data_IF_191440796427
#
_entry.id   IF_191440796427
#
_cell.length_a   1.000
_cell.length_b   1.000
_cell.length_c   1.000
_cell.angle_alpha   90.00
_cell.angle_beta   90.00
_cell.angle_gamma   90.00
#
_symmetry.space_group_name_H-M   'P 1'
#
loop_
_entity.id
_entity.type
_entity.pdbx_description
1 polymer ?
#
# COMPACT_ATOMS: atom_id res chain seq x y z
N UNK A 1 -29.22 38.02 -1.72
CA UNK A 1 -27.65 39.05 -1.83
C UNK A 1 -27.26 38.64 -3.31
N UNK A 2 -27.85 39.00 -4.43
CA UNK A 2 -27.49 38.74 -5.64
C UNK A 2 -26.48 40.03 -6.44
N UNK A 3 -25.66 39.35 -6.99
CA UNK A 3 -24.71 40.63 -7.58
C UNK A 3 -23.53 41.20 -6.55
N UNK A 4 -22.96 40.25 -6.02
CA UNK A 4 -21.57 40.18 -5.23
C UNK A 4 -20.67 39.50 -5.86
N UNK A 5 -19.68 39.92 -6.58
CA UNK A 5 -18.48 39.25 -7.38
C UNK A 5 -17.60 38.75 -6.00
N UNK A 6 -17.70 37.50 -5.84
CA UNK A 6 -16.78 36.45 -5.14
C UNK A 6 -15.49 36.96 -5.04
N UNK A 7 -15.24 37.70 -6.05
CA UNK A 7 -13.52 38.25 -5.83
C UNK A 7 -13.48 39.62 -4.78
N UNK A 8 -14.94 40.46 -4.91
CA UNK A 8 -14.76 41.27 -3.90
C UNK A 8 -15.02 41.12 -2.45
N UNK A 9 -15.57 39.75 -2.18
CA UNK A 9 -16.46 39.83 -1.23
C UNK A 9 -14.77 39.13 -0.28
N UNK A 10 -13.84 38.44 -0.89
CA UNK A 10 -12.89 38.00 -0.14
C UNK A 10 -11.67 39.05 0.03
N UNK A 11 -11.75 40.37 -0.26
CA UNK A 11 -11.05 41.29 0.11
C UNK A 11 -11.44 42.28 1.14
N UNK A 12 -12.69 41.87 2.03
CA UNK A 12 -13.29 42.65 2.66
C UNK A 12 -12.56 42.36 3.75
N UNK A 13 -12.66 43.19 5.21
CA UNK A 13 -12.13 42.94 6.67
C UNK A 13 -13.23 42.29 7.15
N UNK A 14 -14.50 42.43 7.24
CA UNK A 14 -15.36 41.96 7.85
C UNK A 14 -15.78 40.12 6.92
N UNK A 15 -14.97 39.97 5.60
CA UNK A 15 -14.72 38.66 5.53
C UNK A 15 -13.80 37.91 6.21
N UNK A 16 -12.81 38.46 6.67
CA UNK A 16 -12.20 37.48 7.91
C UNK A 16 -12.98 37.52 9.21
N UNK A 17 -14.14 37.95 9.73
CA UNK A 17 -14.42 37.81 11.38
C UNK A 17 -15.50 36.92 9.96
N UNK A 18 -16.14 37.16 9.62
CA UNK A 18 -16.93 35.54 9.06
C UNK A 18 -16.11 33.82 8.73
N UNK A 19 -15.22 34.42 8.28
CA UNK A 19 -14.23 33.54 7.67
C UNK A 19 -14.03 32.51 9.62
N UNK A 20 -13.43 33.52 10.10
CA UNK A 20 -13.54 33.26 11.95
C UNK A 20 -14.34 32.82 12.47
N UNK A 21 -15.69 33.08 11.94
CA UNK A 21 -16.83 32.37 13.00
C UNK A 21 -17.05 31.49 12.32
N UNK A 22 -17.38 31.22 10.98
CA UNK A 22 -17.61 30.20 10.50
C UNK A 22 -16.95 29.12 10.86
N UNK A 23 -15.48 29.39 10.89
CA UNK A 23 -14.30 28.17 11.28
C UNK A 23 -14.66 27.68 12.86
N UNK A 24 -15.37 28.70 13.75
CA UNK A 24 -15.58 28.54 15.01
C UNK A 24 -16.74 27.58 15.04
N UNK A 25 -17.90 27.23 14.15
CA UNK A 25 -18.42 26.56 14.25
C UNK A 25 -18.45 25.10 13.84
N UNK A 26 -17.19 25.25 13.16
CA UNK A 26 -17.74 23.42 12.51
C UNK A 26 -17.00 22.29 13.28
N UNK A 27 -16.39 22.70 15.32
CA UNK A 27 -16.63 21.52 16.37
C UNK A 27 -17.86 21.80 16.99
N UNK A 28 -18.65 22.70 16.80
CA UNK A 28 -19.75 22.83 17.35
C UNK A 28 -20.78 21.85 16.48
N UNK A 29 -20.98 22.19 15.17
CA UNK A 29 -21.54 20.96 14.27
C UNK A 29 -21.30 19.89 14.40
N UNK A 30 -20.46 19.98 14.60
CA UNK A 30 -19.53 18.36 14.73
C UNK A 30 -19.95 17.80 15.27
N UNK A 31 -20.14 18.19 16.83
CA UNK A 31 -20.57 17.84 17.91
C UNK A 31 -21.94 17.20 17.76
N UNK A 32 -22.79 18.20 17.33
CA UNK A 32 -24.42 17.94 17.15
C UNK A 32 -24.43 17.34 16.12
N UNK A 33 -23.52 16.63 15.25
CA UNK A 33 -23.32 15.80 14.18
C UNK A 33 -24.98 15.80 13.44
N UNK A 34 -24.38 17.91 12.48
CA UNK A 34 -25.02 18.11 11.75
C UNK A 34 -25.54 17.45 10.24
N UNK A 35 -26.19 17.27 9.96
CA UNK A 35 -26.55 16.30 8.63
C UNK A 35 -25.81 17.74 7.81
N UNK A 36 -25.37 17.01 6.43
CA UNK A 36 -25.36 18.36 5.08
C UNK A 36 -26.11 18.83 4.48
N UNK A 37 -27.88 19.01 4.66
CA UNK A 37 -28.80 19.65 4.62
C UNK A 37 -28.48 20.68 5.32
N UNK A 38 -28.20 20.41 6.75
CA UNK A 38 -28.57 21.71 7.52
C UNK A 38 -27.39 22.38 7.71
N UNK A 39 -26.03 21.53 7.41
CA UNK A 39 -24.89 22.53 7.30
C UNK A 39 -24.99 23.28 5.95
N UNK A 40 -25.06 22.97 4.80
CA UNK A 40 -25.53 23.75 3.26
C UNK A 40 -26.69 24.71 4.09
N UNK A 41 -27.71 24.40 4.48
CA UNK A 41 -28.63 25.50 5.07
C UNK A 41 -27.70 26.67 6.18
N UNK A 42 -26.94 26.11 6.87
CA UNK A 42 -25.79 27.36 7.79
C UNK A 42 -24.93 28.35 6.71
N UNK A 43 -24.75 27.50 6.12
CA UNK A 43 -23.62 28.30 4.50
C UNK A 43 -24.35 28.88 3.63
N UNK A 44 -26.01 28.86 3.41
CA UNK A 44 -26.89 29.59 2.46
C UNK A 44 -26.80 29.11 1.24
N UNK A 45 -26.75 27.84 0.85
CA UNK A 45 -26.44 27.07 -0.21
C UNK A 45 -28.39 26.60 -0.52
N UNK A 46 -28.61 27.38 -1.79
CA UNK A 46 -29.61 26.95 -2.57
C UNK A 46 -29.85 25.29 -2.75
N UNK A 47 -29.37 24.60 -1.97
CA UNK A 47 -29.48 22.98 -2.75
C UNK A 47 -28.26 22.69 -2.69
N UNK A 48 -27.81 20.76 -2.94
CA UNK A 48 -26.46 20.34 -3.22
C UNK A 48 -26.31 20.34 -4.70
N UNK A 49 -26.49 20.90 -5.48
CA UNK A 49 -26.33 20.76 -7.13
C UNK A 49 -24.55 21.00 -7.17
N UNK A 50 -24.11 20.62 -8.69
CA UNK A 50 -22.83 20.48 -8.53
C UNK A 50 -22.11 21.95 -8.84
N UNK A 51 -23.08 23.07 -9.07
CA UNK A 51 -22.72 24.78 -8.76
C UNK A 51 -22.34 25.18 -7.61
N UNK A 52 -22.57 24.26 -6.63
CA UNK A 52 -22.47 24.33 -5.09
C UNK A 52 -20.77 24.34 -4.57
N UNK A 53 -20.14 23.99 -5.23
CA UNK A 53 -18.77 23.60 -5.75
C UNK A 53 -17.76 25.28 -5.70
N UNK A 54 -18.49 25.63 -6.26
CA UNK A 54 -17.95 27.17 -6.91
C UNK A 54 -18.41 28.30 -5.98
N UNK A 55 -19.07 27.73 -5.19
CA UNK A 55 -19.67 28.93 -3.75
C UNK A 55 -17.84 28.72 -2.45
N UNK A 56 -17.76 30.06 -2.42
CA UNK A 56 -16.49 30.38 -1.47
C UNK A 56 -16.78 29.53 -0.11
N UNK A 57 -17.99 29.70 0.46
CA UNK A 57 -18.46 28.55 1.23
C UNK A 57 -18.50 27.33 1.42
N UNK A 58 -18.02 26.53 0.22
CA UNK A 58 -17.61 25.12 0.22
C UNK A 58 -16.71 24.77 0.58
N UNK A 59 -15.64 25.67 0.65
CA UNK A 59 -14.56 25.10 2.19
C UNK A 59 -15.12 24.85 3.16
N UNK A 60 -15.54 25.37 3.86
CA UNK A 60 -16.51 25.04 5.19
C UNK A 60 -16.97 23.69 4.81
N UNK A 61 -17.88 23.62 4.29
CA UNK A 61 -18.81 22.47 3.98
C UNK A 61 -17.42 21.11 4.06
N UNK A 62 -16.80 21.30 3.05
CA UNK A 62 -15.76 20.30 2.67
C UNK A 62 -15.21 19.65 3.76
N UNK A 63 -14.45 21.09 4.48
CA UNK A 63 -13.93 20.72 5.85
C UNK A 63 -14.74 20.03 6.65
N UNK A 64 -15.58 20.12 7.15
CA UNK A 64 -16.96 19.83 7.86
C UNK A 64 -16.97 18.10 7.60
N UNK A 65 -17.35 17.96 6.57
CA UNK A 65 -17.31 16.48 5.93
C UNK A 65 -16.50 15.31 6.13
N UNK A 66 -15.14 16.09 5.56
CA UNK A 66 -14.08 15.45 5.32
C UNK A 66 -13.75 14.92 7.24
N UNK A 67 -13.97 15.64 7.85
CA UNK A 67 -13.92 15.07 9.59
C UNK A 67 -14.85 14.50 10.18
N UNK A 68 -16.15 14.45 9.64
CA UNK A 68 -17.42 14.06 10.44
C UNK A 68 -17.09 12.35 9.21
N UNK A 69 -16.71 12.17 8.07
CA UNK A 69 -16.41 10.95 7.15
C UNK A 69 -15.58 10.20 8.22
N UNK A 70 -14.24 10.69 8.86
CA UNK A 70 -13.33 10.11 9.66
C UNK A 70 -13.96 9.61 11.12
N UNK A 71 -14.83 10.30 11.50
CA UNK A 71 -15.48 10.51 13.09
C UNK A 71 -16.68 9.38 12.68
N UNK A 72 -16.94 9.13 11.82
CA UNK A 72 -18.16 7.81 11.43
C UNK A 72 -17.81 6.87 11.38
N UNK A 73 -16.27 6.84 10.82
CA UNK A 73 -15.25 5.17 10.31
C UNK A 73 -15.17 4.87 11.79
N UNK A 74 -14.51 5.76 12.77
CA UNK A 74 -13.65 5.71 13.79
C UNK A 74 -14.87 4.98 14.84
N UNK A 75 -16.03 5.39 14.75
CA UNK A 75 -17.30 4.84 15.30
C UNK A 75 -17.91 3.69 15.05
N UNK A 76 -17.08 2.78 13.43
CA UNK A 76 -17.74 2.22 12.79
C UNK A 76 -19.08 1.89 12.50
N UNK A 77 -19.57 2.65 12.03
CA UNK A 77 -20.92 3.08 11.54
C UNK A 77 -21.25 2.12 10.12
N UNK A 78 -22.65 2.26 10.06
CA UNK A 78 -23.60 1.93 9.07
C UNK A 78 -23.15 2.08 7.74
N UNK A 79 -22.66 1.47 6.63
CA UNK A 79 -22.68 2.02 5.35
C UNK A 79 -24.23 2.80 5.35
N UNK A 80 -25.41 1.51 5.65
CA UNK A 80 -26.58 2.83 4.72
C UNK A 80 -27.02 3.71 5.40
N UNK A 81 -26.61 3.59 6.89
CA UNK A 81 -27.15 5.11 7.53
C UNK A 81 -26.26 6.23 6.83
N UNK A 82 -25.22 6.07 6.89
CA UNK A 82 -23.92 6.93 6.29
C UNK A 82 -24.71 7.36 4.46
N UNK A 83 -25.11 6.23 3.84
CA UNK A 83 -25.62 6.35 2.41
C UNK A 83 -27.24 7.31 2.70
N UNK A 84 -28.17 7.10 3.59
CA UNK A 84 -28.87 8.19 4.06
C UNK A 84 -28.35 9.38 4.56
N UNK A 85 -27.63 9.08 5.34
CA UNK A 85 -27.30 10.77 6.04
C UNK A 85 -26.38 11.73 4.95
N UNK A 86 -25.58 11.15 3.72
CA UNK A 86 -25.36 12.01 2.95
C UNK A 86 -26.35 12.26 1.63
N UNK A 87 -27.82 11.87 1.90
CA UNK A 87 -28.35 11.94 1.01
C UNK A 87 -27.98 11.28 -0.18
N UNK A 88 -27.32 10.39 -0.47
CA UNK A 88 -27.01 9.00 -1.56
C UNK A 88 -28.10 8.33 -1.82
N UNK A 89 -28.27 8.04 -1.10
CA UNK A 89 -30.28 7.00 -1.17
C UNK A 89 -31.34 7.50 -1.82
N UNK A 90 -31.00 8.91 -2.09
CA UNK A 90 -31.92 9.68 -3.23
C UNK A 90 -31.38 9.52 -4.46
N UNK A 91 -30.50 9.61 -4.95
CA UNK A 91 -29.33 9.54 -6.14
C UNK A 91 -29.18 7.68 -6.83
N UNK A 92 -29.94 7.55 -7.99
CA UNK A 92 -29.67 6.30 -8.40
C UNK A 92 -28.31 5.79 -8.85
N UNK A 93 -28.02 4.48 -8.11
CA UNK A 93 -26.80 3.93 -7.82
C UNK A 93 -25.40 4.25 -8.72
N UNK A 94 -25.70 4.16 -10.09
CA UNK A 94 -25.20 4.28 -11.56
C UNK A 94 -24.59 5.88 -11.08
N UNK A 95 -25.52 6.65 -10.88
CA UNK A 95 -25.15 8.16 -10.60
C UNK A 95 -24.31 8.88 -9.59
N UNK A 96 -24.52 8.33 -8.58
CA UNK A 96 -23.88 8.57 -7.16
C UNK A 96 -22.72 8.86 -7.13
N UNK A 97 -22.07 8.19 -7.84
CA UNK A 97 -19.99 8.69 -8.24
C UNK A 97 -20.17 10.01 -8.42
N UNK A 98 -20.97 11.06 -9.37
CA UNK A 98 -21.44 12.07 -9.68
C UNK A 98 -21.89 12.86 -8.71
N UNK A 99 -22.69 12.84 -7.74
CA UNK A 99 -23.07 13.25 -6.61
C UNK A 99 -22.08 14.50 -5.58
N UNK A 100 -22.64 15.82 -5.00
CA UNK A 100 -21.41 16.09 -4.61
C UNK A 100 -20.59 15.63 -3.11
N UNK A 101 -22.03 14.77 -2.62
CA UNK A 101 -22.03 13.79 -1.36
C UNK A 101 -20.61 12.78 -1.56
N UNK A 102 -20.67 12.42 -2.48
CA UNK A 102 -20.41 10.81 -2.23
C UNK A 102 -18.98 10.95 -2.77
N UNK A 103 -18.15 12.55 -2.45
CA UNK A 103 -16.92 11.77 -2.00
C UNK A 103 -16.59 11.88 -0.17
N UNK A 104 -17.35 12.81 0.11
CA UNK A 104 -17.56 11.90 1.89
C UNK A 104 -17.96 10.65 2.15
N UNK A 105 -18.82 10.12 1.32
CA UNK A 105 -18.61 8.87 1.07
C UNK A 105 -17.37 8.02 1.16
N UNK A 106 -16.92 8.26 0.29
CA UNK A 106 -15.67 7.58 -0.28
C UNK A 106 -14.18 7.77 1.06
N UNK A 107 -14.65 8.55 1.53
CA UNK A 107 -13.43 8.93 2.58
C UNK A 107 -13.86 8.23 4.00
N UNK A 108 -15.43 8.47 4.13
CA UNK A 108 -15.71 7.29 5.14
C UNK A 108 -15.01 6.04 4.70
N UNK A 109 -15.84 5.45 3.92
CA UNK A 109 -15.54 3.98 3.73
C UNK A 109 -13.94 3.82 3.65
N UNK A 110 -12.90 4.39 3.20
CA UNK A 110 -11.83 4.58 2.93
C UNK A 110 -10.77 4.76 4.49
N UNK A 111 -11.90 5.22 5.62
CA UNK A 111 -11.76 5.00 7.29
C UNK A 111 -11.70 4.06 7.73
N UNK A 112 -13.21 3.54 7.08
CA UNK A 112 -13.41 2.04 7.63
C UNK A 112 -12.60 1.12 7.60
N UNK A 113 -11.98 1.06 6.26
CA UNK A 113 -11.13 0.01 5.40
C UNK A 113 -9.69 0.26 6.38
N UNK A 114 -9.66 1.14 6.69
CA UNK A 114 -8.37 1.59 7.59
C UNK A 114 -8.34 0.89 8.86
N UNK A 115 -9.42 1.09 9.97
CA UNK A 115 -9.74 1.04 11.17
C UNK A 115 -10.23 -0.36 10.96
N UNK A 116 -10.75 -0.92 10.31
CA UNK A 116 -10.77 -2.28 9.72
C UNK A 116 -9.58 -3.51 9.50
N UNK A 117 -8.79 -2.53 8.74
CA UNK A 117 -7.12 -3.60 8.55
C UNK A 117 -6.08 -3.42 9.81
N UNK A 118 -6.76 -2.19 10.42
CA UNK A 118 -5.73 -2.37 12.26
C UNK A 118 -6.29 -3.38 12.76
N UNK A 119 -7.20 -4.15 12.93
CA UNK A 119 -7.86 -4.34 13.80
C UNK A 119 -7.71 -6.19 13.28
N UNK A 120 -7.21 -6.15 12.05
CA UNK A 120 -7.21 -7.33 11.38
C UNK A 120 -8.98 -7.76 11.29
N UNK A 121 -9.93 -7.44 10.91
CA UNK A 121 -10.91 -7.32 10.45
C UNK A 121 -11.36 -8.69 9.36
N UNK A 122 -11.73 -9.97 9.29
CA UNK A 122 -11.82 -10.66 8.37
C UNK A 122 -12.44 -10.48 7.00
N UNK A 123 -11.84 -10.87 5.94
CA UNK A 123 -12.59 -10.25 5.06
C UNK A 123 -13.95 -10.58 4.47
N UNK A 124 -14.51 -12.06 5.51
CA UNK A 124 -16.14 -12.22 4.75
C UNK A 124 -16.87 -11.17 5.79
N UNK A 125 -16.03 -10.83 7.18
CA UNK A 125 -16.99 -9.78 7.66
C UNK A 125 -16.75 -8.48 7.02
N UNK A 126 -15.78 -7.98 6.22
CA UNK A 126 -15.94 -6.83 5.69
C UNK A 126 -17.02 -6.83 4.38
N UNK A 127 -17.18 -7.97 3.62
CA UNK A 127 -17.89 -8.07 2.60
C UNK A 127 -19.45 -8.36 2.83
N UNK A 128 -19.71 -8.41 4.70
CA UNK A 128 -21.25 -8.62 4.89
C UNK A 128 -20.99 -7.10 5.69
N UNK A 129 -20.36 -6.34 6.07
CA UNK A 129 -20.32 -4.70 6.62
C UNK A 129 -20.49 -3.84 5.39
N UNK A 130 -20.24 -4.28 4.46
CA UNK A 130 -20.45 -3.45 3.01
C UNK A 130 -21.62 -4.41 2.43
N UNK A 131 -22.51 -5.10 2.74
CA UNK A 131 -23.63 -5.04 2.20
C UNK A 131 -23.72 -6.10 0.75
N UNK A 132 -22.50 -6.76 0.88
CA UNK A 132 -21.64 -7.94 -0.46
C UNK A 132 -22.43 -9.58 -0.56
N UNK A 133 -22.06 -9.68 1.00
CA UNK A 133 -22.03 -11.15 1.45
C UNK A 133 -23.42 -12.02 0.77
N UNK A 134 -24.74 -11.23 0.82
CA UNK A 134 -26.01 -12.27 -0.19
C UNK A 134 -25.91 -11.47 -1.93
N UNK A 135 -24.68 -11.05 -2.02
CA UNK A 135 -24.74 -11.08 -4.16
C UNK A 135 -23.81 -11.83 -4.52
N UNK A 136 -24.30 -12.25 -5.91
CA UNK A 136 -23.24 -12.76 -6.68
C UNK A 136 -23.31 -12.67 -8.22
N UNK A 137 -22.61 -12.68 -8.97
CA UNK A 137 -22.12 -12.82 -10.06
C UNK A 137 -22.61 -11.61 -10.84
N UNK A 138 -23.78 -11.11 -11.70
CA UNK A 138 -24.28 -10.19 -11.80
C UNK A 138 -24.66 -8.67 -11.48
N UNK A 139 -24.89 -9.18 -9.71
CA UNK A 139 -25.60 -8.41 -9.05
C UNK A 139 -23.98 -7.52 -8.17
N UNK A 140 -22.85 -8.70 -8.27
CA UNK A 140 -22.00 -8.22 -6.77
C UNK A 140 -21.33 -7.13 -7.86
N UNK A 141 -20.46 -7.32 -8.70
CA UNK A 141 -19.83 -6.58 -9.67
C UNK A 141 -20.07 -5.41 -9.81
N UNK A 142 -21.57 -5.18 -10.08
CA UNK A 142 -21.60 -3.78 -10.23
C UNK A 142 -21.90 -3.07 -9.28
N UNK A 143 -21.48 -3.53 -7.99
CA UNK A 143 -22.50 -3.03 -7.01
C UNK A 143 -21.27 -2.29 -6.25
N UNK A 144 -22.09 -0.58 -6.20
CA UNK A 144 -21.14 0.57 -5.88
C UNK A 144 -20.06 0.24 -4.71
N UNK A 145 -20.26 -0.58 -3.69
CA UNK A 145 -19.45 -1.02 -2.00
C UNK A 145 -18.32 -2.01 -2.99
N UNK A 146 -18.71 -3.06 -3.82
CA UNK A 146 -17.42 -3.72 -4.61
C UNK A 146 -16.28 -3.19 -4.61
N UNK A 147 -15.95 -2.54 -5.26
CA UNK A 147 -14.93 -1.61 -5.59
C UNK A 147 -13.98 -0.97 -4.28
N UNK A 148 -14.32 -1.35 -2.69
CA UNK A 148 -13.77 -0.98 -2.08
C UNK A 148 -13.41 -2.55 -1.47
N UNK A 149 -14.14 -3.35 -1.22
CA UNK A 149 -14.09 -5.01 -0.73
C UNK A 149 -12.69 -5.18 -1.39
N UNK A 150 -12.74 -5.26 -2.80
CA UNK A 150 -11.90 -5.67 -3.95
C UNK A 150 -10.54 -5.12 -3.18
N UNK A 151 -10.63 -3.63 -3.41
CA UNK A 151 -9.09 -3.09 -2.68
C UNK A 151 -9.13 -3.51 -1.54
N UNK A 152 -9.75 -4.03 -0.43
CA UNK A 152 -9.29 -4.31 0.83
C UNK A 152 -8.80 -5.84 0.73
N UNK A 153 -9.11 -6.85 -0.19
CA UNK A 153 -9.06 -8.01 -0.41
C UNK A 153 -7.33 -8.07 -0.67
N UNK A 154 -7.53 -7.54 -1.82
CA UNK A 154 -6.12 -7.19 -2.67
C UNK A 154 -5.06 -6.97 -2.07
N UNK A 155 -5.37 -6.13 -0.84
CA UNK A 155 -4.30 -5.24 -0.10
C UNK A 155 -3.71 -6.77 1.09
N UNK A 156 -4.45 -7.44 2.12
CA UNK A 156 -4.49 -8.50 2.51
C UNK A 156 -3.99 -9.81 1.91
N UNK A 157 -3.98 -9.92 0.95
CA UNK A 157 -3.54 -10.38 -0.44
C UNK A 157 -2.01 -10.58 -0.38
N UNK A 158 -1.90 -8.94 -1.17
CA UNK A 158 -0.20 -8.75 -0.89
C UNK A 158 0.41 -8.81 0.60
N UNK A 159 -0.10 -8.82 1.47
CA UNK A 159 0.26 -8.59 3.01
C UNK A 159 0.68 -9.91 3.48
N UNK A 160 -0.09 -11.12 3.06
CA UNK A 160 -0.20 -12.70 3.69
C UNK A 160 0.48 -12.92 2.46
N UNK A 161 0.93 -12.52 1.04
CA UNK A 161 2.09 -13.22 0.87
C UNK A 161 3.73 -12.19 1.33
N UNK A 162 3.47 -11.44 1.72
CA UNK A 162 4.53 -10.73 2.16
C UNK A 162 5.17 -11.30 3.68
N UNK A 163 4.37 -11.97 4.81
CA UNK A 163 4.14 -12.95 5.47
C UNK A 163 4.64 -14.52 5.00
N UNK A 164 3.85 -14.55 4.05
CA UNK A 164 4.29 -16.40 3.41
C UNK A 164 3.29 -16.91 3.67
N UNK A 165 2.36 -16.83 3.90
CA UNK A 165 0.89 -18.00 3.80
C UNK A 165 0.46 -18.43 2.84
N UNK A 166 0.37 -19.23 3.02
CA UNK A 166 0.24 -20.98 2.31
C UNK A 166 -1.29 -20.81 0.86
N UNK A 167 -1.09 -20.86 0.32
CA UNK A 167 -2.91 -21.15 -0.36
C UNK A 167 -3.63 -21.23 0.13
N UNK A 168 -3.85 -22.56 1.54
CA UNK A 168 -4.30 -23.06 2.09
C UNK A 168 -5.12 -22.22 3.29
N UNK A 169 -4.15 -21.59 3.73
CA UNK A 169 -4.00 -20.38 4.86
C UNK A 169 -5.24 -19.06 4.09
N UNK A 170 -4.91 -18.86 2.90
CA UNK A 170 -5.59 -18.25 2.35
C UNK A 170 -6.77 -18.31 1.76
N UNK A 171 -7.19 -19.17 1.54
CA UNK A 171 -8.18 -20.28 1.09
C UNK A 171 -9.37 -20.49 2.39
N UNK A 172 -8.45 -20.43 3.68
CA UNK A 172 -9.55 -20.07 5.11
C UNK A 172 -9.56 -18.88 5.16
N UNK A 173 -8.54 -17.83 5.14
CA UNK A 173 -8.75 -16.18 5.51
C UNK A 173 -9.79 -15.98 4.59
N UNK A 174 -10.36 -16.51 3.22
CA UNK A 174 -11.03 -16.05 2.22
C UNK A 174 -12.64 -16.66 2.43
N UNK A 175 -12.78 -17.44 3.26
CA UNK A 175 -13.92 -18.75 3.36
C UNK A 175 -14.00 -19.33 2.79
N UNK A 176 -12.95 -20.09 1.67
CA UNK A 176 -13.16 -20.62 1.09
C UNK A 176 -13.15 -22.56 1.85
N UNK A 177 -12.65 -22.66 2.72
CA UNK A 177 -11.76 -24.07 3.69
C UNK A 177 -13.02 -25.12 3.11
N UNK A 178 -14.25 -24.49 3.59
CA UNK A 178 -15.53 -25.68 2.91
C UNK A 178 -15.71 -25.76 1.86
N UNK A 179 -15.44 -25.25 1.01
CA UNK A 179 -16.08 -25.43 -0.61
C UNK A 179 -15.29 -26.48 -0.75
N UNK A 180 -15.80 -26.94 -2.28
CA UNK A 180 -15.20 -27.94 -2.99
C UNK A 180 -15.81 -27.69 -4.49
N UNK A 181 -14.89 -28.50 -5.49
CA UNK A 181 -15.36 -28.56 -7.21
C UNK A 181 -16.38 -26.97 -7.65
N UNK A 182 -17.87 -27.36 -7.59
CA UNK A 182 -18.21 -25.98 -8.42
C UNK A 182 -18.95 -25.15 -7.35
N UNK A 183 -18.93 -25.56 -5.80
CA UNK A 183 -19.39 -24.50 -5.25
C UNK A 183 -18.23 -23.85 -4.80
N UNK A 184 -17.01 -24.82 -4.64
CA UNK A 184 -15.99 -23.38 -4.68
C UNK A 184 -15.82 -22.31 -5.67
N UNK A 185 -15.69 -22.70 -7.18
CA UNK A 185 -15.62 -21.85 -8.18
C UNK A 185 -16.47 -21.06 -8.08
N UNK A 186 -17.73 -21.31 -7.93
CA UNK A 186 -18.92 -20.32 -7.74
C UNK A 186 -18.83 -18.89 -6.94
N UNK A 187 -17.97 -19.39 -5.71
CA UNK A 187 -17.93 -18.33 -4.51
C UNK A 187 -17.18 -17.27 -5.36
N UNK A 188 -17.53 -15.85 -4.66
CA UNK A 188 -17.26 -14.23 -5.11
C UNK A 188 -15.48 -14.59 -4.62
N UNK A 189 -15.28 -15.13 -3.82
CA UNK A 189 -14.11 -14.48 -3.36
C UNK A 189 -12.71 -15.42 -4.01
N UNK A 190 -13.49 -16.71 -4.82
CA UNK A 190 -12.36 -17.84 -5.32
C UNK A 190 -11.45 -17.06 -6.27
N UNK A 191 -11.95 -16.00 -6.95
CA UNK A 191 -11.27 -15.01 -8.06
C UNK A 191 -10.09 -14.58 -7.28
N UNK A 192 -10.02 -14.20 -5.99
CA UNK A 192 -9.23 -14.01 -5.22
C UNK A 192 -7.60 -14.82 -5.02
N UNK A 193 -8.31 -15.82 -4.50
CA UNK A 193 -7.53 -17.00 -4.12
C UNK A 193 -6.59 -17.73 -5.32
N UNK A 194 -7.25 -17.23 -7.13
CA UNK A 194 -6.67 -17.75 -8.16
C UNK A 194 -5.15 -16.50 -8.12
N UNK A 195 -5.88 -15.19 -8.13
CA UNK A 195 -5.19 -14.12 -7.98
C UNK A 195 -4.00 -14.63 -7.00
N UNK A 196 -4.17 -15.27 -5.91
CA UNK A 196 -3.41 -14.99 -5.09
C UNK A 196 -1.79 -16.01 -5.55
N UNK A 197 -2.31 -17.31 -6.13
CA UNK A 197 -1.55 -18.74 -6.62
C UNK A 197 -1.06 -18.16 -7.62
N UNK A 198 -1.60 -16.75 -8.53
CA UNK A 198 -0.50 -16.45 -10.08
C UNK A 198 0.49 -15.31 -9.49
N UNK A 199 0.14 -14.75 -8.31
CA UNK A 199 0.28 -13.51 -7.89
C UNK A 199 1.94 -13.64 -7.01
N UNK A 200 1.64 -14.70 -6.16
CA UNK A 200 1.87 -14.87 -4.90
C UNK A 200 3.53 -14.31 -4.88
N UNK A 201 4.47 -15.10 -5.48
CA UNK A 201 6.03 -14.81 -5.74
C UNK A 201 5.56 -13.44 -5.79
N UNK A 202 5.39 -12.91 -6.60
CA UNK A 202 5.67 -10.77 -7.22
C UNK A 202 4.64 -10.52 -5.90
N UNK A 203 4.16 -10.70 -5.15
CA UNK A 203 3.40 -9.72 -3.92
C UNK A 203 4.37 -9.98 -2.81
N UNK A 204 5.31 -11.57 -2.74
CA UNK A 204 6.02 -11.62 -1.57
C UNK A 204 7.47 -11.02 -1.98
N UNK A 205 7.73 -10.97 -2.79
CA UNK A 205 8.73 -9.92 -3.25
C UNK A 205 8.61 -8.22 -2.66
N UNK A 206 7.50 -7.56 -3.50
CA UNK A 206 7.49 -6.36 -3.83
C UNK A 206 7.24 -6.12 -1.85
N UNK A 207 6.57 -7.40 -1.36
CA UNK A 207 6.23 -6.85 -0.11
C UNK A 207 7.79 -6.54 1.09
N UNK A 208 9.10 -7.92 0.55
CA UNK A 208 10.29 -7.91 1.16
C UNK A 208 11.14 -6.22 0.63
N UNK A 209 10.74 -5.89 -0.16
CA UNK A 209 11.24 -4.71 -1.06
C UNK A 209 10.65 -3.10 -0.51
N UNK A 210 9.46 -3.35 0.12
CA UNK A 210 9.14 -2.10 0.54
C UNK A 210 9.72 -2.27 2.15
N UNK A 211 9.46 -3.28 3.12
CA UNK A 211 10.30 -3.75 3.51
C UNK A 211 11.54 -3.16 4.62
N UNK A 212 12.14 -2.58 3.25
CA UNK A 212 13.71 -2.69 3.55
C UNK A 212 14.54 -3.61 4.25
N UNK A 213 14.05 -5.13 3.87
CA UNK A 213 14.56 -6.30 4.04
C UNK A 213 16.14 -6.20 3.53
N UNK A 214 17.07 -6.62 4.15
CA UNK A 214 18.21 -6.65 3.89
C UNK A 214 18.68 -8.19 3.28
N UNK A 215 19.59 -8.69 2.36
CA UNK A 215 20.15 -9.89 2.15
C UNK A 215 20.50 -10.68 3.69
N UNK A 216 20.85 -10.18 4.50
CA UNK A 216 21.26 -10.67 5.70
C UNK A 216 20.33 -10.93 6.61
N UNK A 217 18.99 -10.10 6.81
CA UNK A 217 17.65 -10.31 7.02
C UNK A 217 16.69 -11.36 6.32
N UNK A 218 16.79 -12.02 5.14
CA UNK A 218 16.38 -12.64 4.35
C UNK A 218 17.62 -14.27 4.87
N UNK A 219 18.46 -13.92 4.74
CA UNK A 219 19.35 -15.14 5.22
C UNK A 219 19.35 -15.83 6.39
N UNK A 220 19.13 -15.07 7.21
CA UNK A 220 18.26 -14.95 8.83
C UNK A 220 17.01 -16.01 8.75
N UNK A 221 15.51 -15.20 7.78
CA UNK A 221 15.03 -15.53 7.81
C UNK A 221 14.30 -17.00 7.13
N UNK A 222 15.45 -17.10 6.38
CA UNK A 222 15.11 -18.26 5.42
C UNK A 222 16.49 -19.45 6.16
N UNK A 223 16.80 -19.08 7.43
CA UNK A 223 17.90 -19.90 8.22
C UNK A 223 18.55 -20.95 7.35
N UNK A 224 19.09 -19.94 6.12
CA UNK A 224 20.21 -20.46 4.89
C UNK A 224 21.70 -20.90 6.13
N UNK A 225 22.12 -20.15 7.20
CA UNK A 225 23.32 -20.80 7.64
C UNK A 225 22.85 -22.03 8.54
N UNK A 226 21.70 -22.51 8.77
CA UNK A 226 21.29 -23.68 8.99
C UNK A 226 21.88 -24.90 8.08
N UNK A 227 21.71 -24.48 6.35
CA UNK A 227 21.96 -25.68 5.96
C UNK A 227 23.32 -25.64 5.85
N UNK A 228 23.89 -27.01 5.96
CA UNK A 228 25.42 -27.57 6.07
C UNK A 228 26.40 -26.84 4.48
N UNK A 229 27.31 -26.53 4.67
CA UNK A 229 28.26 -25.71 3.88
C UNK A 229 28.28 -26.75 2.44
N UNK A 230 28.29 -27.79 2.53
CA UNK A 230 28.61 -28.87 1.22
C UNK A 230 27.53 -28.99 0.31
N UNK A 231 26.37 -28.60 0.74
CA UNK A 231 25.25 -28.91 0.35
C UNK A 231 24.16 -27.66 0.05
N UNK A 232 24.64 -26.62 0.65
CA UNK A 232 23.52 -25.30 0.66
C UNK A 232 23.53 -24.87 -0.44
N UNK A 233 24.52 -25.03 -1.50
CA UNK A 233 23.88 -24.03 -3.11
C UNK A 233 23.11 -25.02 -3.45
N UNK A 234 23.03 -25.99 -3.42
CA UNK A 234 22.06 -27.44 -4.05
C UNK A 234 20.63 -26.80 -3.21
N UNK A 235 20.53 -26.53 -2.03
CA UNK A 235 19.54 -26.40 -1.41
C UNK A 235 17.92 -25.49 -2.04
N UNK A 236 16.80 -25.85 -1.38
CA UNK A 236 15.63 -24.88 -1.80
C UNK A 236 15.82 -23.59 -1.24
N UNK A 237 16.64 -23.94 -0.16
CA UNK A 237 16.60 -22.87 0.72
C UNK A 237 17.47 -21.68 0.33
N UNK A 238 18.23 -22.03 -0.01
CA UNK A 238 19.52 -21.06 -0.85
C UNK A 238 18.99 -20.91 -2.46
N UNK A 239 18.19 -21.27 -3.01
CA UNK A 239 17.70 -21.45 -4.47
C UNK A 239 16.77 -19.83 -3.91
N UNK A 240 16.10 -19.69 -2.92
CA UNK A 240 15.00 -19.07 -2.00
C UNK A 240 16.14 -17.76 -1.76
N UNK A 241 16.75 -17.49 -1.19
CA UNK A 241 17.97 -16.90 -0.95
C UNK A 241 18.78 -16.46 -2.48
N UNK A 242 19.19 -16.97 -3.26
CA UNK A 242 19.53 -16.21 -4.58
C UNK A 242 19.13 -15.33 -5.19
N UNK A 243 17.23 -15.97 -5.25
CA UNK A 243 16.23 -15.20 -6.17
C UNK A 243 16.08 -13.48 -5.25
N UNK A 244 16.04 -13.55 -4.16
CA UNK A 244 16.03 -12.04 -3.29
C UNK A 244 17.04 -11.61 -3.62
N UNK A 245 17.98 -12.05 -3.38
CA UNK A 245 19.67 -10.83 -3.31
C UNK A 245 19.28 -11.01 -4.94
N UNK A 246 19.06 -11.20 -5.75
CA UNK A 246 18.83 -10.96 -7.44
C UNK A 246 17.82 -10.00 -7.77
N UNK A 247 16.71 -10.19 -6.58
CA UNK A 247 15.62 -8.95 -6.61
C UNK A 247 16.28 -7.55 -6.55
N UNK A 248 16.48 -7.54 -4.95
CA UNK A 248 16.83 -6.20 -4.69
C UNK A 248 18.44 -5.64 -5.58
N UNK A 249 18.93 -6.62 -6.32
CA UNK A 249 20.38 -6.20 -6.78
C UNK A 249 19.62 -5.57 -8.26
N UNK A 250 18.92 -6.58 -8.54
CA UNK A 250 17.63 -5.40 -9.70
C UNK A 250 17.37 -4.53 -9.68
N UNK A 251 16.49 -4.31 -8.72
CA UNK A 251 16.02 -2.96 -7.91
C UNK A 251 16.94 -1.96 -7.95
N UNK A 252 17.85 -1.96 -7.41
CA UNK A 252 18.81 -1.12 -6.87
C UNK A 252 19.62 -0.26 -8.46
N UNK A 253 20.33 -1.25 -9.24
CA UNK A 253 20.44 -1.27 -10.36
C UNK A 253 19.43 -0.51 -11.36
N UNK A 254 18.25 -0.68 -11.04
CA UNK A 254 17.47 0.15 -12.24
C UNK A 254 17.21 1.22 -12.14
N UNK A 255 16.83 1.36 -10.69
CA UNK A 255 16.76 2.92 -9.66
C UNK A 255 18.35 3.45 -10.40
N UNK A 256 19.72 3.32 -10.46
CA UNK A 256 20.76 4.17 -10.51
C UNK A 256 20.91 4.49 -12.19
N UNK A 257 20.06 3.52 -12.86
CA UNK A 257 19.65 3.75 -14.16
C UNK A 257 18.90 4.40 -14.57
N UNK A 258 17.98 5.08 -13.73
CA UNK A 258 16.66 5.91 -13.98
C UNK A 258 17.31 7.31 -13.40
N UNK A 259 18.57 7.29 -13.03
CA UNK A 259 19.19 8.95 -12.15
C UNK A 259 19.17 9.14 -11.16
N UNK A 260 18.79 8.55 -10.50
CA UNK A 260 18.69 8.53 -8.74
C UNK A 260 20.13 8.36 -8.52
N UNK A 261 20.52 9.07 -7.42
CA UNK A 261 22.35 9.26 -6.92
C UNK A 261 22.21 8.29 -5.92
N UNK A 262 23.05 8.24 -5.42
CA UNK A 262 24.16 7.21 -4.79
C UNK A 262 23.34 7.33 -3.12
N UNK A 263 23.00 8.80 -2.89
CA UNK A 263 22.51 8.87 -1.72
C UNK A 263 20.57 8.72 -1.46
N UNK A 264 20.48 8.15 -2.43
CA UNK A 264 18.95 8.17 -2.94
C UNK A 264 18.61 6.40 -2.83
N UNK A 265 19.59 5.61 -3.31
CA UNK A 265 19.93 4.35 -3.46
C UNK A 265 19.86 3.89 -1.98
N UNK A 266 18.71 2.57 -1.96
CA UNK A 266 18.45 1.78 -0.80
C UNK A 266 19.68 1.21 -0.26
N UNK A 267 20.31 1.48 0.93
CA UNK A 267 21.36 0.44 1.46
C UNK A 267 21.00 -0.75 2.16
N UNK A 268 21.22 -1.57 1.37
CA UNK A 268 20.23 -3.11 1.28
C UNK A 268 21.70 -3.87 2.17
N UNK A 269 22.39 -3.57 2.51
CA UNK A 269 23.52 -4.33 3.45
C UNK A 269 23.54 -3.99 5.14
N UNK A 270 23.03 -5.29 5.61
CA UNK A 270 23.25 -5.40 6.98
C UNK A 270 24.51 -5.14 7.97
N UNK A 271 24.53 -4.43 8.59
CA UNK A 271 25.78 -4.11 9.87
C UNK A 271 26.22 -5.50 10.59
N UNK A 272 25.25 -6.33 10.36
CA UNK A 272 25.39 -7.48 11.23
C UNK A 272 25.46 -8.75 9.81
N UNK A 273 26.08 -8.28 8.67
CA UNK A 273 26.08 -9.50 7.84
C UNK A 273 27.45 -10.31 8.43
N UNK A 274 27.56 -11.32 8.21
CA UNK A 274 28.22 -12.27 8.52
C UNK A 274 29.52 -12.29 7.43
N UNK A 275 30.55 -12.85 7.55
CA UNK A 275 31.50 -13.22 6.74
C UNK A 275 30.95 -14.14 5.72
N UNK A 276 29.96 -14.98 5.73
CA UNK A 276 29.61 -16.15 5.12
C UNK A 276 28.61 -15.94 4.17
N UNK A 277 27.54 -15.30 4.72
CA UNK A 277 26.41 -14.70 3.80
C UNK A 277 27.31 -13.55 3.13
N UNK A 278 28.32 -13.08 2.90
CA UNK A 278 28.77 -11.65 2.06
C UNK A 278 29.66 -12.43 1.30
N UNK A 279 30.32 -13.75 1.45
CA UNK A 279 30.61 -14.60 0.69
C UNK A 279 29.95 -15.25 -0.52
N UNK A 280 28.92 -15.88 0.19
CA UNK A 280 27.76 -16.15 -0.78
C UNK A 280 27.35 -15.09 -2.02
N UNK A 281 26.60 -14.05 -0.74
CA UNK A 281 26.27 -12.93 -1.75
C UNK A 281 27.30 -12.49 -2.75
N UNK A 282 28.72 -12.59 -2.51
CA UNK A 282 29.36 -12.25 -3.66
C UNK A 282 29.81 -13.18 -5.05
N UNK A 283 29.48 -14.67 -4.55
CA UNK A 283 29.26 -15.50 -5.32
C UNK A 283 27.88 -15.47 -6.36
N UNK A 284 27.08 -15.03 -5.98
CA UNK A 284 26.01 -14.33 -6.54
C UNK A 284 26.15 -13.64 -7.48
N UNK A 285 26.82 -12.33 -7.06
CA UNK A 285 26.93 -11.38 -7.94
C UNK A 285 28.11 -11.47 -9.13
N UNK A 286 28.93 -12.45 -9.04
CA UNK A 286 30.04 -12.74 -9.85
C UNK A 286 29.14 -13.77 -10.77
N UNK A 287 28.40 -14.49 -10.25
CA UNK A 287 27.20 -15.52 -11.30
C UNK A 287 26.71 -14.44 -12.35
N UNK A 288 26.20 -13.51 -11.80
CA UNK A 288 25.23 -12.35 -12.29
C UNK A 288 26.34 -11.63 -13.12
N UNK A 289 26.92 -11.16 -12.75
CA UNK A 289 27.96 -10.55 -13.47
C UNK A 289 27.57 -9.09 -12.77
N UNK A 290 27.30 -8.47 -11.98
CA UNK A 290 26.98 -7.44 -11.66
C UNK A 290 27.62 -6.33 -11.25
N UNK A 291 27.29 -4.54 -11.77
CA UNK A 291 28.18 -3.73 -12.07
C UNK A 291 29.11 -3.50 -11.28
N UNK A 292 30.62 -3.45 -11.27
CA UNK A 292 31.49 -3.22 -10.34
C UNK A 292 31.56 -2.28 -9.47
N UNK A 293 30.37 -0.70 -9.76
CA UNK A 293 30.33 -0.19 -8.80
C UNK A 293 28.55 -0.47 -8.07
N UNK A 294 28.23 -1.13 -8.72
CA UNK A 294 27.13 -2.00 -7.50
C UNK A 294 27.58 -2.95 -6.60
N UNK A 295 28.47 -3.38 -6.80
CA UNK A 295 29.33 -4.12 -5.64
C UNK A 295 30.19 -3.46 -4.25
N UNK A 296 30.75 -2.59 -5.52
CA UNK A 296 31.35 -1.69 -4.19
C UNK A 296 30.27 -0.53 -3.18
N UNK A 297 28.93 -0.25 -3.66
CA UNK A 297 28.11 0.16 -3.18
C UNK A 297 27.40 -0.68 -2.43
N UNK A 298 27.06 -2.11 -2.46
CA UNK A 298 26.16 -2.85 -1.79
C UNK A 298 27.10 -3.15 -1.09
N UNK A 299 28.53 -3.34 -0.53
CA UNK A 299 29.80 -3.56 0.59
C UNK A 299 30.01 -2.11 1.30
N UNK A 300 29.48 -1.14 1.27
CA UNK A 300 29.85 -0.06 1.92
C UNK A 300 31.19 0.67 1.07
N UNK A 301 31.18 -0.01 0.37
CA UNK A 301 32.75 0.40 0.43
C UNK A 301 32.70 2.14 -1.01
N UNK A 302 32.06 1.83 -1.51
CA UNK A 302 31.50 3.31 -2.55
C UNK A 302 32.01 5.14 -1.62
N UNK A 303 32.35 5.40 -2.23
CA UNK A 303 33.27 6.89 -1.87
C UNK A 303 34.37 6.59 -0.74
N UNK A 304 35.27 5.44 -0.93
CA UNK A 304 36.46 5.15 0.06
C UNK A 304 37.69 5.47 -0.90
N UNK A 305 38.40 6.37 -0.44
CA UNK A 305 39.64 6.26 -0.99
C UNK A 305 40.38 4.85 -0.91
N UNK A 306 41.58 5.29 -1.72
CA UNK A 306 42.66 4.16 -2.25
C UNK A 306 43.04 3.50 -0.69
N UNK A 307 43.50 4.56 0.11
CA UNK A 307 44.01 3.46 1.66
C UNK A 307 42.93 2.97 2.48
N UNK A 308 41.84 3.60 2.84
CA UNK A 308 40.41 3.27 3.18
C UNK A 308 40.20 2.38 2.32
N UNK A 309 39.40 2.04 1.31
CA UNK A 309 39.39 1.24 0.87
C UNK A 309 40.08 -0.20 0.91
N UNK A 310 41.49 -0.18 1.16
CA UNK A 310 42.20 -1.60 1.41
C UNK A 310 41.98 -1.87 3.09
N UNK A 311 41.41 -0.94 3.85
CA UNK A 311 41.66 -1.56 5.57
C UNK A 311 40.24 -1.76 5.80
N UNK A 312 39.12 -1.22 4.48
CA UNK A 312 38.11 -1.66 4.98
C UNK A 312 37.58 -3.05 5.29
N UNK A 313 36.23 -3.67 6.53
CA UNK A 313 36.82 -4.89 6.39
C UNK A 313 36.17 -5.78 5.38
N UNK A 314 34.96 -5.09 4.62
CA UNK A 314 34.52 -6.06 3.67
C UNK A 314 35.46 -6.18 1.84
N UNK A 315 36.68 -4.96 2.19
CA UNK A 315 37.32 -4.98 1.11
C UNK A 315 37.47 -6.18 0.45
N UNK A 316 38.21 -7.68 1.52
CA UNK A 316 38.12 -9.37 1.19
C UNK A 316 37.23 -9.28 0.03
N UNK A 317 35.79 -9.11 0.18
CA UNK A 317 34.79 -9.53 -0.45
C UNK A 317 34.95 -9.29 -1.95
N UNK A 318 35.22 -7.47 -1.99
CA UNK A 318 35.13 -6.51 -3.27
C UNK A 318 36.95 -6.82 -4.13
N UNK A 319 37.54 -7.55 -3.35
CA UNK A 319 39.04 -7.98 -4.02
C UNK A 319 38.52 -9.35 -4.59
N UNK A 320 38.07 -10.75 -3.93
CA UNK A 320 37.48 -11.80 -4.37
C UNK A 320 36.62 -11.69 -5.91
N UNK A 321 35.64 -10.44 -5.94
CA UNK A 321 34.95 -10.52 -6.70
C UNK A 321 35.58 -9.91 -7.78
N UNK A 322 36.83 -9.08 -8.06
CA UNK A 322 37.50 -8.76 -8.95
C UNK A 322 38.32 -9.92 -9.89
N UNK A 323 39.08 -10.46 -8.40
CA UNK A 323 40.00 -11.70 -9.06
C UNK A 323 39.19 -12.51 -9.56
N UNK A 324 37.87 -13.00 -9.54
CA UNK A 324 37.34 -14.24 -10.03
C UNK A 324 36.40 -13.49 -11.60
N UNK A 325 35.88 -12.54 -11.46
CA UNK A 325 36.19 -11.89 -12.93
C UNK A 325 36.68 -11.71 -14.07
N UNK A 326 38.24 -11.47 -13.32
CA UNK A 326 39.20 -11.49 -14.28
C UNK A 326 39.29 -12.40 -14.83
N UNK A 327 39.65 -13.48 -13.95
CA UNK A 327 39.80 -14.90 -14.44
C UNK A 327 38.64 -15.20 -15.36
N UNK A 328 37.72 -15.15 -15.76
CA UNK A 328 36.87 -15.40 -16.44
C UNK A 328 37.25 -14.76 -17.65
N UNK A 329 37.21 -13.72 -17.76
CA UNK A 329 38.11 -12.91 -18.75
C UNK A 329 38.96 -13.40 -19.32
N UNK A 330 39.60 -14.22 -18.68
CA UNK A 330 41.16 -14.72 -19.64
C UNK A 330 40.86 -16.35 -19.92
N UNK A 331 39.58 -16.47 -19.60
CA UNK A 331 39.26 -18.11 -20.18
C UNK A 331 38.22 -18.15 -21.27
N UNK A 332 37.89 -17.20 -22.20
CA UNK A 332 37.01 -17.26 -23.24
C UNK A 332 37.45 -16.59 -24.57
#
# INVERSE_FOLDING_TARGET
MDGLDSARLTLAKNFKFYDDYVTSQLPLWANKQLTPREVASKLSFRGLSGAVRSNPNFKYYDEYLVQQALVWAKKDADVDKILVRLGLNLVPAAERSQAVNNKYYDEFVAGLLRTWKEKDVPVTEVMTKLKLDQLTGEALLPHPNYKYYKNYVKNNLKAWATKGDSLDDVAVRLGLDNLQGKRLEAHPNFVFLEKYWTKRGKYQENGWLKQGMTSYDMWKKLQVHRVRASVRRQSATYEAYEKYVNLIDDHIIRLHKRGFQDDQLPRLISKDATADELREKTIIWIKMKRPEWYVKFSLGLDGLGENALKEAHNFQFYKYYIDSTNAVKHTI
#
